data_IF_611716705811
#
_entry.id   IF_611716705811
#
_cell.length_a   1.000
_cell.length_b   1.000
_cell.length_c   1.000
_cell.angle_alpha   90.00
_cell.angle_beta   90.00
_cell.angle_gamma   90.00
#
_symmetry.space_group_name_H-M   'P 1'
#
loop_
_entity.id
_entity.type
_entity.pdbx_description
1 polymer ?
#
# COMPACT_ATOMS: atom_id res chain seq x y z
N UNK A 1 -0.94 -16.57 28.61
CA UNK A 1 -2.20 -16.07 27.50
C UNK A 1 -1.89 -16.37 26.21
N UNK A 2 -2.08 -16.54 24.82
CA UNK A 2 -1.70 -15.70 23.93
C UNK A 2 -2.31 -15.11 23.85
N UNK A 3 -1.67 -13.43 23.40
CA UNK A 3 -1.43 -12.28 23.14
C UNK A 3 -2.78 -12.51 22.07
N UNK A 4 -4.29 -12.08 22.18
CA UNK A 4 -5.02 -11.87 21.48
C UNK A 4 -4.28 -10.57 19.79
N UNK A 5 -3.91 -11.35 19.09
CA UNK A 5 -3.46 -11.17 17.52
C UNK A 5 -4.09 -9.57 17.31
N UNK A 6 -5.50 -9.68 17.33
CA UNK A 6 -6.14 -7.91 16.97
C UNK A 6 -6.09 -7.40 17.97
N UNK A 7 -5.09 -7.20 19.12
CA UNK A 7 -4.95 -6.22 20.20
C UNK A 7 -3.78 -5.53 20.11
N UNK A 8 -3.07 -6.40 19.27
CA UNK A 8 -1.40 -6.01 18.96
C UNK A 8 -1.15 -5.13 18.21
N UNK A 9 -0.75 -3.74 18.49
CA UNK A 9 -0.45 -2.66 18.05
C UNK A 9 0.59 -2.97 16.83
N UNK A 10 1.06 -1.94 16.17
CA UNK A 10 2.07 -1.66 15.06
C UNK A 10 2.95 -1.28 15.86
N UNK A 11 4.26 -2.54 15.68
CA UNK A 11 5.61 -2.00 16.14
C UNK A 11 6.29 -1.91 14.36
N UNK A 12 7.78 -1.19 15.01
CA UNK A 12 8.65 -0.93 13.79
C UNK A 12 9.73 -2.85 13.59
N UNK A 13 9.14 -3.65 14.26
CA UNK A 13 9.44 -4.97 14.23
C UNK A 13 8.72 -6.08 13.90
N UNK A 14 7.34 -5.68 14.21
CA UNK A 14 6.56 -6.96 13.54
C UNK A 14 5.67 -6.40 12.02
N UNK A 15 6.14 -5.10 11.55
CA UNK A 15 5.71 -4.41 10.78
C UNK A 15 6.23 -4.36 9.81
N UNK A 16 5.35 -4.97 8.39
CA UNK A 16 6.50 -4.32 6.88
C UNK A 16 5.03 -3.05 6.23
N UNK A 17 5.70 -2.93 5.05
CA UNK A 17 4.99 -1.83 4.39
C UNK A 17 5.12 -2.20 2.77
N UNK A 18 3.88 -1.76 2.19
CA UNK A 18 3.88 -2.20 0.91
C UNK A 18 3.42 -0.71 0.37
N UNK A 19 4.10 -0.23 -1.01
CA UNK A 19 3.38 0.93 -1.97
C UNK A 19 3.19 -0.02 -3.07
N UNK A 20 2.29 0.46 -3.12
CA UNK A 20 1.18 -0.39 -4.27
C UNK A 20 1.12 0.77 -5.59
N UNK A 21 1.95 0.66 -7.26
CA UNK A 21 1.07 1.47 -7.96
C UNK A 21 1.08 2.98 -7.86
N UNK A 22 2.17 3.47 -7.09
CA UNK A 22 1.80 5.24 -6.88
C UNK A 22 2.74 5.87 -7.47
N UNK A 23 1.97 5.53 -8.97
CA UNK A 23 2.60 5.77 -10.48
C UNK A 23 1.72 7.15 -10.66
N UNK A 24 1.90 8.56 -11.26
CA UNK A 24 1.72 9.54 -12.11
C UNK A 24 0.11 9.56 -12.83
N UNK A 25 0.09 8.48 -13.51
CA UNK A 25 -0.90 8.27 -14.32
C UNK A 25 -2.23 7.29 -13.55
N UNK A 26 -1.66 6.38 -12.62
CA UNK A 26 -2.59 6.13 -12.03
C UNK A 26 -3.12 7.18 -11.03
N UNK A 27 -2.70 8.16 -10.73
CA UNK A 27 -2.62 8.98 -9.66
C UNK A 27 -3.78 9.97 -10.58
N UNK A 28 -3.84 10.25 -11.83
CA UNK A 28 -4.53 10.87 -12.28
C UNK A 28 -5.81 10.65 -12.39
N UNK A 29 -6.21 9.44 -12.06
CA UNK A 29 -7.83 8.99 -12.32
C UNK A 29 -8.42 8.95 -10.47
N UNK A 30 -7.22 9.51 -9.47
CA UNK A 30 -8.12 9.54 -8.03
C UNK A 30 -8.73 10.55 -7.76
N UNK A 31 -10.01 10.74 -7.60
CA UNK A 31 -10.93 11.45 -7.31
C UNK A 31 -11.24 11.39 -5.35
N UNK A 32 -10.96 10.97 -5.08
CA UNK A 32 -11.29 10.50 -3.52
C UNK A 32 -10.43 11.76 -2.68
N UNK A 33 -8.95 12.29 -3.13
CA UNK A 33 -8.38 13.14 -2.26
C UNK A 33 -7.96 13.86 -3.30
N UNK A 34 -7.03 14.83 -2.73
CA UNK A 34 -6.13 16.03 -3.77
C UNK A 34 -4.89 15.20 -4.14
N UNK A 35 -4.60 15.35 -5.21
CA UNK A 35 -3.34 14.35 -5.72
C UNK A 35 -2.26 14.83 -5.07
N UNK A 36 -1.89 16.23 -4.90
CA UNK A 36 -0.82 16.82 -4.68
C UNK A 36 -0.49 16.76 -2.59
N UNK A 37 -1.97 16.50 -2.20
CA UNK A 37 -2.38 15.99 -0.53
C UNK A 37 -1.54 14.20 -0.73
N UNK A 38 -2.91 13.93 -1.83
CA UNK A 38 -1.94 12.46 -1.52
C UNK A 38 -0.89 12.16 -1.78
N UNK A 39 0.02 12.52 -2.84
CA UNK A 39 1.53 12.68 -2.79
C UNK A 39 2.18 12.84 -2.04
N UNK A 40 2.35 14.15 -0.83
CA UNK A 40 2.70 14.46 0.28
C UNK A 40 2.83 13.40 1.49
N UNK A 41 1.43 12.71 1.61
CA UNK A 41 0.87 12.03 2.51
C UNK A 41 2.15 10.47 2.64
N UNK A 42 1.69 9.95 1.55
CA UNK A 42 2.93 8.96 0.74
C UNK A 42 4.51 9.33 1.16
N UNK A 43 4.71 10.67 0.56
CA UNK A 43 5.93 10.54 1.00
C UNK A 43 6.60 11.02 2.10
N UNK A 44 5.64 11.36 2.87
CA UNK A 44 5.23 11.48 4.70
C UNK A 44 5.69 9.92 5.26
N UNK A 45 4.90 8.89 4.68
CA UNK A 45 4.81 7.39 5.29
C UNK A 45 6.04 6.96 4.79
N UNK A 46 6.28 7.05 3.74
CA UNK A 46 7.69 6.57 3.19
C UNK A 46 8.80 6.65 4.05
N UNK A 47 9.01 7.98 4.73
CA UNK A 47 10.09 8.90 5.23
C UNK A 47 10.06 8.14 6.71
N UNK A 48 8.81 7.96 7.20
CA UNK A 48 8.38 7.45 8.56
C UNK A 48 9.12 5.88 8.48
N UNK A 49 8.89 5.33 7.45
CA UNK A 49 9.25 3.91 6.87
C UNK A 49 10.50 3.71 7.41
N UNK A 50 11.36 4.30 6.65
CA UNK A 50 12.77 4.45 6.36
C UNK A 50 13.22 4.87 7.88
N UNK A 51 12.34 5.97 8.59
CA UNK A 51 12.94 6.25 10.10
C UNK A 51 13.10 5.32 11.08
N UNK A 52 12.53 4.42 10.51
CA UNK A 52 11.68 3.34 11.68
C UNK A 52 12.24 1.89 11.38
N UNK A 53 13.27 1.90 10.15
CA UNK A 53 13.67 0.10 9.74
C UNK A 53 12.89 -0.35 9.51
N UNK A 54 11.42 0.36 8.66
CA UNK A 54 10.55 -0.88 8.26
C UNK A 54 10.64 -1.27 7.11
N UNK A 55 10.77 -2.45 6.51
CA UNK A 55 10.80 -3.16 5.93
C UNK A 55 10.13 -2.85 4.23
N UNK A 56 10.41 -2.09 3.07
CA UNK A 56 9.48 -1.36 2.40
C UNK A 56 9.55 -2.23 1.01
N UNK A 57 8.36 -2.35 0.49
CA UNK A 57 8.33 -2.97 -1.06
C UNK A 57 7.63 -2.26 -1.50
N UNK A 58 7.90 -2.12 -2.84
CA UNK A 58 7.56 -0.93 -3.78
C UNK A 58 7.11 -1.74 -5.28
N UNK A 59 5.71 -1.68 -5.52
CA UNK A 59 5.56 -2.41 -6.56
C UNK A 59 5.05 -0.94 -7.77
N UNK A 60 4.90 -1.85 -9.49
CA UNK A 60 4.52 -0.84 -10.38
C UNK A 60 3.63 -1.81 -10.98
N UNK A 61 2.72 -1.14 -11.75
CA UNK A 61 2.48 -1.87 -12.97
C UNK A 61 2.36 -0.84 -14.17
N UNK A 62 2.16 -1.57 -15.66
CA UNK A 62 2.34 -1.47 -16.78
C UNK A 62 3.33 0.14 -16.96
N UNK A 63 4.54 0.12 -16.34
CA UNK A 63 5.16 1.36 -16.50
C UNK A 63 5.64 1.83 -17.76
N UNK A 64 5.88 0.88 -18.56
CA UNK A 64 6.39 1.31 -20.08
C UNK A 64 5.27 1.82 -20.97
N UNK A 65 4.16 1.26 -20.56
CA UNK A 65 2.63 1.83 -21.00
C UNK A 65 1.81 2.31 -20.20
N UNK A 66 1.01 2.25 -19.43
CA UNK A 66 -0.57 3.46 -18.89
C UNK A 66 0.29 4.17 -18.17
N UNK A 67 0.99 3.14 -16.78
CA UNK A 67 1.02 3.42 -15.65
C UNK A 67 2.21 4.84 -15.53
N UNK A 68 3.14 4.62 -16.18
CA UNK A 68 4.72 5.63 -15.83
C UNK A 68 5.03 4.91 -14.81
N UNK A 69 6.46 5.74 -14.55
CA UNK A 69 7.36 5.16 -13.63
C UNK A 69 6.70 5.81 -12.04
N UNK A 70 7.01 5.33 -10.88
CA UNK A 70 6.48 5.65 -9.76
C UNK A 70 7.02 7.37 -9.40
N UNK A 71 6.47 7.61 -8.37
CA UNK A 71 6.42 8.97 -8.17
C UNK A 71 8.14 9.13 -7.78
N UNK A 72 8.98 10.25 -8.31
CA UNK A 72 10.53 10.04 -8.09
C UNK A 72 10.63 10.68 -6.54
N UNK A 73 9.92 11.19 -5.93
CA UNK A 73 9.89 11.76 -4.51
C UNK A 73 9.64 10.03 -3.53
N UNK A 74 8.99 9.33 -4.19
CA UNK A 74 9.15 8.12 -2.98
C UNK A 74 10.42 7.25 -3.20
N UNK A 75 11.11 7.76 -4.68
CA UNK A 75 12.14 6.64 -5.18
C UNK A 75 13.10 7.18 -4.17
N UNK A 76 13.10 8.46 -3.75
CA UNK A 76 13.97 9.21 -3.37
C UNK A 76 14.26 9.47 -1.86
N UNK A 77 13.29 8.71 -1.30
CA UNK A 77 12.95 7.97 0.16
C UNK A 77 14.24 6.55 -0.27
N UNK A 78 13.84 6.28 -1.12
CA UNK A 78 14.07 4.42 -0.95
C UNK A 78 14.95 4.26 -2.57
N UNK A 79 16.73 5.04 -2.51
CA UNK A 79 16.95 4.61 -4.02
C UNK A 79 17.95 4.06 -4.17
N UNK A 80 18.16 2.81 -3.12
CA UNK A 80 18.95 0.97 -3.26
C UNK A 80 17.10 0.30 -3.78
N UNK A 81 16.06 0.06 -3.35
CA UNK A 81 14.97 -0.37 -3.11
C UNK A 81 14.63 -1.02 -4.63
N UNK A 82 14.86 -2.39 -4.79
CA UNK A 82 14.28 -2.83 -6.01
C UNK A 82 12.70 -2.36 -6.26
N UNK A 83 12.56 -2.30 -7.15
CA UNK A 83 10.86 -1.71 -7.81
C UNK A 83 10.69 -3.06 -8.33
N UNK A 84 9.37 -3.83 -7.49
CA UNK A 84 8.58 -4.86 -8.58
C UNK A 84 7.45 -4.82 -9.73
N UNK A 85 8.13 -4.62 -10.62
CA UNK A 85 7.24 -4.34 -11.95
C UNK A 85 6.38 -5.63 -12.32
N UNK A 86 5.24 -5.47 -12.57
CA UNK A 86 3.80 -6.69 -12.36
C UNK A 86 2.92 -6.30 -13.52
N UNK A 87 2.76 -7.09 -13.97
CA UNK A 87 1.38 -7.19 -15.54
C UNK A 87 -0.34 -7.35 -14.83
N UNK A 88 -0.34 -8.21 -13.32
CA UNK A 88 -1.63 -8.12 -12.53
C UNK A 88 -1.94 -6.41 -12.09
N UNK A 89 -3.42 -6.21 -11.77
CA UNK A 89 -3.47 -4.94 -10.79
C UNK A 89 -3.85 -5.38 -9.40
N UNK A 90 -3.66 -7.03 -9.03
CA UNK A 90 -3.79 -7.43 -8.03
C UNK A 90 -2.00 -8.09 -7.60
N UNK A 91 -1.16 -7.27 -6.75
CA UNK A 91 0.23 -7.28 -6.48
C UNK A 91 0.62 -8.76 -5.93
N UNK A 92 -0.79 -9.78 -5.45
CA UNK A 92 -0.79 -10.57 -4.54
C UNK A 92 -0.37 -11.83 -5.82
N UNK A 93 -0.81 -11.67 -7.07
CA UNK A 93 -0.43 -12.56 -7.70
C UNK A 93 0.67 -12.46 -8.52
N UNK A 94 1.81 -11.63 -8.35
CA UNK A 94 3.21 -11.69 -8.52
C UNK A 94 3.88 -12.65 -7.70
N UNK A 95 4.71 -13.62 -8.15
CA UNK A 95 5.70 -14.78 -6.60
C UNK A 95 6.89 -13.36 -6.21
N UNK A 96 7.22 -12.72 -7.16
CA UNK A 96 8.36 -11.84 -6.40
C UNK A 96 7.49 -10.53 -5.05
N UNK A 97 6.58 -10.28 -5.29
CA UNK A 97 5.86 -9.69 -4.37
C UNK A 97 5.83 -10.61 -3.10
N UNK A 98 5.15 -11.56 -3.28
CA UNK A 98 5.13 -12.38 -2.38
C UNK A 98 6.33 -13.07 -1.60
N UNK A 99 7.19 -13.25 -2.38
CA UNK A 99 8.66 -13.42 -1.93
C UNK A 99 9.34 -12.41 -1.31
N UNK A 100 9.22 -11.35 -1.51
CA UNK A 100 9.76 -9.70 -0.81
C UNK A 100 9.08 -10.34 0.31
N UNK A 101 7.90 -10.42 0.21
CA UNK A 101 7.07 -9.92 1.26
C UNK A 101 7.28 -11.02 2.86
N UNK A 102 8.11 -12.23 2.12
CA UNK A 102 7.90 -13.29 3.13
C UNK A 102 9.85 -13.15 3.55
N UNK A 103 10.27 -13.05 2.65
CA UNK A 103 11.68 -12.36 3.10
C UNK A 103 11.63 -11.88 4.35
N UNK A 104 11.08 -10.75 4.44
CA UNK A 104 10.75 -9.77 5.47
C UNK A 104 10.60 -10.34 7.13
N UNK A 105 9.86 -11.92 7.17
CA UNK A 105 9.18 -12.78 8.18
C UNK A 105 8.00 -11.61 9.08
N UNK A 106 7.27 -10.66 8.37
CA UNK A 106 6.75 -9.92 9.42
C UNK A 106 5.22 -10.32 8.75
N UNK A 107 4.32 -10.22 9.77
CA UNK A 107 2.70 -10.56 9.74
C UNK A 107 2.13 -9.42 9.59
N UNK A 108 2.22 -8.13 9.82
CA UNK A 108 1.55 -7.00 9.87
C UNK A 108 1.90 -6.55 8.12
N UNK A 109 1.44 -5.56 7.87
CA UNK A 109 1.33 -5.26 6.49
C UNK A 109 0.56 -4.55 6.54
N UNK A 110 1.19 -2.96 6.45
CA UNK A 110 0.89 -1.44 6.40
C UNK A 110 0.98 -1.29 4.47
N UNK A 111 -0.29 -1.34 4.23
CA UNK A 111 -0.51 -0.97 2.92
C UNK A 111 -1.53 0.57 2.35
N UNK A 112 -0.33 1.18 1.28
CA UNK A 112 -0.57 2.31 1.13
C UNK A 112 -0.59 2.29 -0.90
N UNK A 113 -1.63 2.58 -1.55
CA UNK A 113 -1.21 2.36 -3.13
C UNK A 113 -3.12 3.28 -3.67
N UNK A 114 -3.32 2.56 -4.89
CA UNK A 114 -3.71 2.95 -5.74
C UNK A 114 -3.97 2.03 -7.05
N UNK A 115 -5.16 1.41 -7.15
CA UNK A 115 -6.74 2.41 -6.30
C UNK A 115 -6.84 1.47 -5.58
N UNK A 116 -7.43 1.88 -4.13
CA UNK A 116 -8.06 1.55 -3.28
C UNK A 116 -8.80 0.52 -3.27
N UNK A 117 -9.95 0.78 -4.35
CA UNK A 117 -10.80 -0.41 -4.20
C UNK A 117 -10.69 -1.36 -5.61
N UNK A 118 -9.38 -1.37 -6.05
CA UNK A 118 -8.84 -2.53 -7.09
C UNK A 118 -7.64 -3.08 -6.53
N UNK A 119 -6.39 -2.61 -6.66
CA UNK A 119 -4.96 -2.96 -6.18
C UNK A 119 -5.01 -3.31 -4.84
N UNK A 120 -5.50 -2.53 -3.90
CA UNK A 120 -5.42 -2.46 -2.47
C UNK A 120 -5.82 -3.23 -1.78
N UNK A 121 -7.65 -3.64 -2.25
CA UNK A 121 -8.37 -4.36 -1.74
C UNK A 121 -7.82 -5.76 -2.64
N UNK A 122 -7.75 -5.90 -3.60
CA UNK A 122 -7.51 -7.25 -3.99
C UNK A 122 -6.43 -8.18 -3.41
N UNK A 123 -5.07 -7.46 -3.50
CA UNK A 123 -3.83 -7.07 -2.70
C UNK A 123 -4.23 -8.12 -1.22
N UNK A 124 -4.90 -7.07 -0.63
CA UNK A 124 -5.31 -7.21 1.25
C UNK A 124 -6.11 -8.23 1.18
N UNK A 125 -7.07 -8.95 0.33
CA UNK A 125 -7.79 -10.28 0.45
C UNK A 125 -7.19 -11.37 0.46
N UNK A 126 -6.50 -11.15 -0.93
CA UNK A 126 -5.35 -12.24 -1.11
C UNK A 126 -4.09 -12.46 -0.23
N UNK A 127 -3.63 -11.13 -0.07
CA UNK A 127 -2.64 -11.48 1.16
C UNK A 127 -3.24 -12.09 2.85
N UNK A 128 -4.41 -11.60 3.02
CA UNK A 128 -4.81 -12.58 4.20
C UNK A 128 -5.11 -13.80 4.13
N UNK A 129 -5.95 -14.07 3.18
CA UNK A 129 -6.38 -15.30 3.06
C UNK A 129 -5.20 -16.26 2.63
N UNK A 130 -4.68 -16.27 1.55
CA UNK A 130 -3.12 -17.79 1.16
C UNK A 130 -1.73 -16.98 2.23
N UNK A 131 -1.41 -15.44 2.98
CA UNK A 131 -0.88 -15.65 3.17
C UNK A 131 -0.54 -15.58 4.33
N UNK A 132 -1.61 -15.51 5.31
CA UNK A 132 -2.10 -14.82 6.95
C UNK A 132 -1.27 -14.00 7.18
N UNK A 133 -1.46 -13.05 6.66
CA UNK A 133 -0.85 -11.31 7.07
C UNK A 133 -2.05 -10.59 7.71
N UNK A 134 -2.22 -9.33 8.30
CA UNK A 134 -2.82 -8.94 9.11
C UNK A 134 -2.80 -7.50 7.71
N UNK A 135 -3.86 -6.85 7.37
CA UNK A 135 -3.53 -5.99 6.68
C UNK A 135 -4.02 -4.50 7.12
N UNK A 136 -3.39 -3.69 7.07
CA UNK A 136 -3.36 -1.70 7.77
C UNK A 136 -3.35 -1.38 6.90
N UNK A 137 -4.58 -0.39 6.32
CA UNK A 137 -4.98 0.34 5.18
C UNK A 137 -4.82 1.35 5.83
N UNK A 138 -3.51 2.55 5.05
CA UNK A 138 -3.34 4.13 5.35
C UNK A 138 -3.96 4.52 4.23
N UNK A 139 -5.68 5.00 4.63
CA UNK A 139 -6.37 5.77 3.55
C UNK A 139 -5.84 7.28 3.10
N UNK A 140 -5.47 7.88 3.71
CA UNK A 140 -4.48 9.29 3.12
C UNK A 140 -3.21 8.92 2.38
N UNK A 141 -3.04 7.90 2.51
CA UNK A 141 -1.67 7.15 1.33
C UNK A 141 -2.13 6.62 0.28
N UNK A 142 -3.79 6.15 0.29
CA UNK A 142 -4.79 5.35 -0.82
C UNK A 142 -5.57 6.54 -1.01
N UNK A 143 -5.40 5.73 -2.64
CA UNK A 143 -7.01 7.10 -3.60
C UNK A 143 -7.81 5.84 -4.06
N UNK A 144 -8.88 6.10 -4.19
CA UNK A 144 -9.58 5.38 -5.46
C UNK A 144 -10.05 6.42 -6.13
N UNK A 145 -11.09 6.11 -7.56
CA UNK A 145 -11.58 6.84 -8.50
C UNK A 145 -12.79 7.65 -7.98
N UNK A 146 -13.36 7.86 -7.14
CA UNK A 146 -14.28 8.07 -6.25
C UNK A 146 -14.22 8.20 -5.23
N UNK A 147 -14.91 9.36 -4.38
CA UNK A 147 -15.17 9.01 -2.56
C UNK A 147 -15.47 7.90 -2.45
N UNK A 148 -16.60 7.51 -3.08
CA UNK A 148 -17.59 6.47 -2.73
C UNK A 148 -16.99 4.88 -3.07
N UNK A 149 -16.45 4.50 -4.19
CA UNK A 149 -15.40 3.62 -4.36
C UNK A 149 -14.88 3.22 -2.97
N UNK A 150 -13.61 4.12 -2.86
CA UNK A 150 -12.56 4.47 -1.95
C UNK A 150 -13.52 3.89 -0.19
N UNK A 151 -14.56 4.83 -0.10
CA UNK A 151 -15.05 4.20 1.44
C UNK A 151 -15.82 3.21 1.34
N UNK A 152 -16.20 2.95 0.30
CA UNK A 152 -16.74 1.34 0.37
C UNK A 152 -15.88 0.19 0.48
N UNK A 153 -14.47 0.27 0.50
CA UNK A 153 -13.38 -0.58 0.18
C UNK A 153 -12.46 -0.28 1.24
N UNK A 154 -12.39 0.52 2.43
CA UNK A 154 -11.47 0.94 3.62
C UNK A 154 -12.10 0.60 4.29
N UNK A 155 -11.75 0.13 5.56
CA UNK A 155 -12.45 -0.05 6.86
C UNK A 155 -13.44 0.65 6.99
N UNK A 156 -14.90 0.31 7.46
CA UNK A 156 -15.95 1.41 7.33
C UNK A 156 -15.60 2.57 8.83
N UNK A 157 -15.37 3.75 8.28
CA UNK A 157 -15.67 4.79 9.09
C UNK A 157 -17.16 4.74 9.50
N UNK A 158 -17.41 4.85 10.58
CA UNK A 158 -18.21 5.22 11.67
C UNK A 158 -19.08 6.44 10.88
N UNK A 159 -19.92 6.81 10.74
CA UNK A 159 -20.94 7.65 9.56
C UNK A 159 -20.56 8.84 10.63
N UNK A 160 -19.93 10.08 10.35
CA UNK A 160 -19.65 10.95 10.95
C UNK A 160 -21.22 11.39 10.82
N UNK A 161 -21.88 11.32 12.23
CA UNK A 161 -23.43 12.24 12.48
C UNK A 161 -23.32 13.83 12.05
N UNK A 162 -24.04 14.25 11.08
CA UNK A 162 -24.26 15.70 10.60
C UNK A 162 -23.93 16.24 12.07
#
# INVERSE_FOLDING_TARGET
MSANKYLEVLTPQNSQIIFIDQQPQMAFGVQSIDRQTLKNNVVGLAKAARTFNIPTTITTVETDGFSGNTFPELLAVFPENKILERTSMNSWDDQNVRDALAANGRKKIVVAGLWTEVCNTTFALCAMLEGDYEIYMVADASGGTSADAHNATGPARKPTTP
#
